data_IF_813046811920
#
_entry.id   IF_813046811920
#
_cell.length_a   1.000
_cell.length_b   1.000
_cell.length_c   1.000
_cell.angle_alpha   90.00
_cell.angle_beta   90.00
_cell.angle_gamma   90.00
#
_symmetry.space_group_name_H-M   'P 1'
#
loop_
_entity.id
_entity.type
_entity.pdbx_description
1 polymer ?
#
# COMPACT_ATOMS: atom_id res chain seq x y z
N UNK A 1 -4.92 -15.83 -2.47
CA UNK A 1 -4.14 -15.32 -3.88
C UNK A 1 -4.86 -13.97 -4.14
N UNK A 2 -6.06 -13.96 -4.19
CA UNK A 2 -6.68 -12.47 -4.92
C UNK A 2 -5.89 -11.00 -4.26
N UNK A 3 -5.14 -10.77 -3.02
CA UNK A 3 -4.10 -9.81 -2.91
C UNK A 3 -3.13 -10.03 -3.33
N UNK A 4 -2.32 -11.05 -3.52
CA UNK A 4 -1.13 -10.44 -4.45
C UNK A 4 -1.30 -10.21 -5.90
N UNK A 5 -2.27 -11.16 -6.40
CA UNK A 5 -2.34 -10.51 -7.95
C UNK A 5 -2.52 -8.96 -7.98
N UNK A 6 -3.51 -9.03 -7.19
CA UNK A 6 -3.74 -7.16 -7.43
C UNK A 6 -3.31 -6.41 -6.16
N UNK A 7 -2.07 -6.97 -5.74
CA UNK A 7 -1.59 -5.44 -4.58
C UNK A 7 -1.32 -4.22 -5.11
N UNK A 8 -0.80 -4.34 -6.03
CA UNK A 8 -0.92 -3.04 -6.94
C UNK A 8 -1.60 -1.91 -7.89
N UNK A 9 -3.30 -2.68 -7.89
CA UNK A 9 -3.83 -2.44 -8.05
C UNK A 9 -4.84 -1.59 -7.11
N UNK A 10 -4.76 -0.27 -7.04
CA UNK A 10 -5.72 0.63 -5.96
C UNK A 10 -7.12 0.40 -5.78
N UNK A 11 -7.61 0.11 -6.84
CA UNK A 11 -8.80 -0.51 -6.85
C UNK A 11 -9.84 -1.20 -6.69
N UNK A 12 -10.54 -1.76 -5.07
CA UNK A 12 -10.43 -2.28 -4.60
C UNK A 12 -9.60 -2.85 -3.60
N UNK A 13 -8.15 -2.39 -3.16
CA UNK A 13 -7.33 -3.07 -2.45
C UNK A 13 -8.02 -3.12 -0.78
N UNK A 14 -8.63 -2.11 -0.73
CA UNK A 14 -8.83 -2.21 0.94
C UNK A 14 -9.82 -3.58 0.75
N UNK A 15 -10.79 -3.58 -0.07
CA UNK A 15 -11.56 -5.00 0.72
C UNK A 15 -10.72 -6.01 0.15
N UNK A 16 -9.57 -6.22 -0.40
CA UNK A 16 -8.86 -7.63 -0.85
C UNK A 16 -7.97 -7.66 0.89
N UNK A 17 -7.60 -6.25 1.19
CA UNK A 17 -7.02 -6.26 2.50
C UNK A 17 -7.78 -6.41 3.46
N UNK A 18 -8.99 -6.37 3.84
CA UNK A 18 -9.51 -6.51 4.66
C UNK A 18 -10.13 -8.04 4.57
N UNK A 19 -10.21 -8.34 3.72
CA UNK A 19 -10.47 -10.46 3.73
C UNK A 19 -9.59 -10.95 3.91
N UNK A 20 -8.27 -10.15 3.64
CA UNK A 20 -6.83 -10.84 3.83
C UNK A 20 -6.93 -11.21 5.79
N UNK A 21 -6.91 -9.99 6.12
CA UNK A 21 -6.81 -9.38 7.39
C UNK A 21 -8.10 -10.74 8.00
N UNK A 22 -9.36 -10.17 7.79
CA UNK A 22 -9.91 -11.57 8.47
C UNK A 22 -9.84 -12.40 8.23
N UNK A 23 -9.29 -13.32 7.25
CA UNK A 23 -8.83 -14.77 7.15
C UNK A 23 -7.96 -15.40 8.55
N UNK A 24 -6.86 -14.32 8.44
CA UNK A 24 -5.08 -14.42 9.29
C UNK A 24 -6.26 -14.34 10.73
N UNK A 25 -7.36 -13.43 11.37
CA UNK A 25 -7.00 -13.20 12.33
C UNK A 25 -8.96 -14.50 12.82
N UNK A 26 -9.36 -15.47 11.95
CA UNK A 26 -10.24 -16.37 11.87
C UNK A 26 -9.27 -17.57 12.56
N UNK A 27 -8.21 -17.80 11.75
CA UNK A 27 -7.17 -18.77 11.95
C UNK A 27 -6.33 -18.62 12.85
N UNK A 28 -5.96 -17.31 13.74
CA UNK A 28 -5.67 -17.04 15.02
C UNK A 28 -4.27 -17.25 14.87
N UNK A 29 -4.03 -16.45 13.41
CA UNK A 29 -2.39 -15.85 13.48
C UNK A 29 -1.29 -16.74 14.15
N UNK A 30 -1.33 -18.33 13.86
CA UNK A 30 -0.64 -19.25 14.96
C UNK A 30 1.04 -19.63 14.56
N UNK A 31 1.18 -18.98 13.08
CA UNK A 31 2.59 -18.97 13.08
C UNK A 31 3.07 -17.53 12.56
N UNK A 32 4.21 -17.54 13.06
CA UNK A 32 5.13 -16.17 13.53
C UNK A 32 4.99 -15.33 12.09
N UNK A 33 5.26 -16.02 10.75
CA UNK A 33 4.79 -14.96 9.59
C UNK A 33 3.23 -14.73 9.27
N UNK A 34 2.29 -15.25 9.69
CA UNK A 34 0.86 -14.71 10.26
C UNK A 34 1.01 -13.41 11.36
N UNK A 35 1.69 -13.84 12.26
CA UNK A 35 1.84 -12.34 13.19
C UNK A 35 1.98 -11.18 12.51
N UNK A 36 3.51 -12.02 11.88
CA UNK A 36 4.15 -10.73 10.87
C UNK A 36 3.68 -9.79 10.27
N UNK A 37 2.55 -10.58 9.43
CA UNK A 37 1.35 -9.98 8.64
C UNK A 37 0.83 -9.16 9.16
N UNK A 38 -0.39 -9.57 10.38
CA UNK A 38 -1.03 -8.61 10.80
C UNK A 38 -0.36 -7.43 11.60
N UNK A 39 1.21 -7.72 12.25
CA UNK A 39 1.85 -6.15 12.82
C UNK A 39 1.94 -5.22 11.81
N UNK A 40 1.95 -5.27 9.87
CA UNK A 40 2.26 -4.96 8.89
C UNK A 40 0.78 -4.79 8.21
N UNK A 41 -0.49 -4.96 8.76
CA UNK A 41 -1.69 -4.93 7.93
C UNK A 41 -1.82 -3.61 7.25
N UNK A 42 -1.29 -2.40 7.95
CA UNK A 42 -1.55 -0.97 7.19
C UNK A 42 -0.43 -0.97 6.13
N UNK A 43 0.48 -1.99 5.40
CA UNK A 43 0.61 -1.66 4.65
C UNK A 43 0.16 -2.75 3.37
N UNK A 44 -0.96 -3.29 3.30
CA UNK A 44 -1.79 -4.22 2.56
C UNK A 44 -2.62 -3.20 1.99
N UNK A 45 -3.00 -2.11 2.00
CA UNK A 45 -3.68 -1.07 1.07
C UNK A 45 -2.59 -0.46 0.31
N UNK A 46 -2.74 -0.28 -1.11
CA UNK A 46 -2.42 0.31 -2.10
C UNK A 46 -2.09 1.83 -1.88
N UNK A 47 -1.00 2.44 -1.26
CA UNK A 47 -0.73 4.00 -1.06
C UNK A 47 -0.74 4.76 -2.01
N UNK A 48 -1.52 5.85 -2.26
CA UNK A 48 -0.92 7.09 -3.07
C UNK A 48 -0.46 7.78 -2.59
N UNK A 49 0.63 7.93 -3.61
CA UNK A 49 1.91 9.10 -3.20
C UNK A 49 1.40 10.02 -3.56
N UNK A 50 1.49 11.81 -3.47
CA UNK A 50 1.32 12.79 -3.69
C UNK A 50 2.68 13.81 -3.57
N UNK A 51 3.24 14.21 -4.47
CA UNK A 51 3.77 15.66 -4.58
C UNK A 51 3.16 16.42 -5.16
N UNK A 52 2.96 17.66 -4.11
CA UNK A 52 2.29 19.06 -4.77
C UNK A 52 3.10 19.92 -4.41
N UNK A 53 3.74 21.14 -5.46
CA UNK A 53 3.96 21.79 -5.65
C UNK A 53 3.77 22.63 -6.89
N UNK A 54 4.10 24.21 -6.53
CA UNK A 54 3.90 25.23 -7.78
C UNK A 54 4.58 25.59 -8.64
N UNK A 55 4.40 25.91 -9.84
CA UNK A 55 5.30 26.29 -11.26
C UNK A 55 6.40 26.83 -11.27
N UNK A 56 7.20 27.66 -10.14
CA UNK A 56 8.21 27.51 -10.19
C UNK A 56 9.19 26.41 -9.33
N UNK A 57 8.50 25.49 -8.74
CA UNK A 57 9.16 24.70 -8.33
C UNK A 57 9.44 23.15 -9.36
N UNK A 58 8.00 23.17 -10.49
CA UNK A 58 7.72 22.25 -11.77
C UNK A 58 8.78 22.44 -12.52
N UNK A 59 9.10 24.10 -12.71
CA UNK A 59 9.66 24.83 -13.92
C UNK A 59 10.98 24.99 -13.84
N UNK A 60 11.24 25.29 -12.57
CA UNK A 60 12.74 26.40 -12.38
C UNK A 60 13.35 25.43 -11.34
N UNK A 61 13.33 25.66 -9.76
CA UNK A 61 14.24 25.39 -8.79
C UNK A 61 14.48 23.80 -8.82
N UNK A 62 12.86 23.23 -8.46
CA UNK A 62 12.97 21.99 -8.47
C UNK A 62 12.83 21.12 -9.95
N UNK A 63 12.83 21.41 -11.40
CA UNK A 63 12.67 20.71 -12.43
C UNK A 63 13.95 19.50 -12.72
N UNK A 64 14.31 19.48 -12.09
CA UNK A 64 15.59 18.98 -12.13
C UNK A 64 15.24 17.58 -11.53
N UNK A 65 14.80 17.25 -10.11
CA UNK A 65 14.31 16.66 -9.55
C UNK A 65 12.79 15.74 -9.71
N UNK A 66 11.87 16.72 -10.41
CA UNK A 66 11.10 16.41 -11.22
C UNK A 66 10.88 15.52 -12.35
N UNK A 67 12.07 15.81 -13.11
CA UNK A 67 12.31 15.03 -14.11
C UNK A 67 12.66 13.53 -13.85
N UNK A 68 13.55 13.35 -12.68
CA UNK A 68 14.53 12.49 -12.47
C UNK A 68 13.03 11.32 -11.62
#
# INVERSE_FOLDING_TARGET
EQWIEFANLGAATRQRSERLVAAIEAEGATTPELKEILEKKQFLIKRSHWIFGGDGWAYDIGFGGVDH
#
